data_IF_397747342641
#
_entry.id   IF_397747342641
#
_cell.length_a   1.000
_cell.length_b   1.000
_cell.length_c   1.000
_cell.angle_alpha   90.00
_cell.angle_beta   90.00
_cell.angle_gamma   90.00
#
_symmetry.space_group_name_H-M   'P 1'
#
loop_
_entity.id
_entity.type
_entity.pdbx_description
1 polymer ?
#
# COMPACT_ATOMS: atom_id res chain seq x y z
N UNK A 1 -24.13 10.33 12.83
CA UNK A 1 -23.58 9.83 11.64
C UNK A 1 -23.22 8.45 11.21
N UNK A 2 -23.71 7.30 11.06
CA UNK A 2 -23.14 6.17 10.58
C UNK A 2 -21.66 6.18 9.65
N UNK A 3 -21.06 4.83 10.00
CA UNK A 3 -19.81 4.70 8.84
C UNK A 3 -20.08 5.04 7.66
N UNK A 4 -21.58 4.41 6.85
CA UNK A 4 -21.60 4.15 5.54
C UNK A 4 -21.86 6.13 4.72
N UNK A 5 -22.59 6.70 5.98
CA UNK A 5 -22.67 8.31 5.84
C UNK A 5 -21.39 8.54 5.45
N UNK A 6 -20.73 8.61 6.69
CA UNK A 6 -19.27 9.48 6.56
C UNK A 6 -18.87 9.32 5.55
N UNK A 7 -18.52 7.69 4.92
CA UNK A 7 -17.44 7.45 3.62
C UNK A 7 -18.51 8.43 2.06
N UNK A 8 -19.66 7.89 2.42
CA UNK A 8 -20.11 8.89 0.98
C UNK A 8 -19.93 10.33 1.28
N UNK A 9 -19.90 11.12 2.58
CA UNK A 9 -19.75 12.11 2.57
C UNK A 9 -18.44 12.79 2.26
N UNK A 10 -17.28 11.71 2.35
CA UNK A 10 -15.63 11.80 1.59
C UNK A 10 -15.63 11.32 0.30
N UNK A 11 -16.02 10.73 -0.21
CA UNK A 11 -15.95 10.52 -1.65
C UNK A 11 -16.96 10.99 -2.48
N UNK A 12 -18.28 11.80 -2.19
CA UNK A 12 -18.75 13.09 -2.76
C UNK A 12 -18.04 14.17 -2.82
N UNK A 13 -17.09 14.39 -1.44
CA UNK A 13 -16.03 15.68 -1.48
C UNK A 13 -14.89 15.51 -2.63
N UNK A 14 -14.57 14.20 -2.97
CA UNK A 14 -13.56 13.99 -4.04
C UNK A 14 -14.07 14.39 -5.23
N UNK A 15 -15.22 14.15 -5.46
CA UNK A 15 -15.60 14.09 -6.38
C UNK A 15 -15.68 15.91 -6.71
N UNK A 16 -16.38 16.64 -5.79
CA UNK A 16 -16.87 18.02 -6.07
C UNK A 16 -15.66 18.87 -5.94
N UNK A 17 -13.99 18.28 -5.54
CA UNK A 17 -13.07 18.91 -5.05
C UNK A 17 -12.07 18.80 -6.32
N UNK A 18 -12.53 17.99 -7.33
CA UNK A 18 -11.42 17.06 -8.35
C UNK A 18 -10.25 16.85 -7.61
N UNK A 19 -9.80 16.21 -6.20
CA UNK A 19 -9.15 15.34 -5.98
C UNK A 19 -9.08 14.42 -6.18
N UNK A 20 -10.07 13.32 -6.44
CA UNK A 20 -9.86 12.24 -7.00
C UNK A 20 -9.48 12.02 -8.29
N UNK A 21 -8.61 10.93 -8.02
CA UNK A 21 -7.46 10.23 -9.61
C UNK A 21 -7.56 8.80 -9.50
N UNK A 22 -7.53 8.52 -11.16
CA UNK A 22 -7.62 7.03 -11.09
C UNK A 22 -7.70 5.65 -9.73
N UNK A 23 -8.03 4.71 -9.72
CA UNK A 23 -9.37 4.39 -10.46
C UNK A 23 -10.57 5.76 -9.99
N UNK A 24 -11.18 4.92 -10.76
CA UNK A 24 -12.69 5.48 -10.70
C UNK A 24 -14.03 5.09 -10.64
N UNK A 25 -15.27 5.22 -9.84
CA UNK A 25 -15.01 6.31 -9.30
C UNK A 25 -14.88 6.07 -8.01
N UNK A 26 -14.23 7.21 -7.15
CA UNK A 26 -14.09 7.05 -5.77
C UNK A 26 -15.08 6.68 -4.62
N UNK A 27 -16.00 6.31 -5.41
CA UNK A 27 -16.90 5.55 -4.21
C UNK A 27 -16.52 3.93 -3.50
N UNK A 28 -17.33 3.16 -3.17
CA UNK A 28 -16.66 1.71 -2.92
C UNK A 28 -15.32 1.66 -3.09
N UNK A 29 -14.30 2.23 -2.40
CA UNK A 29 -12.78 2.11 -2.75
C UNK A 29 -12.37 2.57 -1.90
N UNK A 30 -10.82 2.40 -1.30
CA UNK A 30 -9.63 3.24 -1.15
C UNK A 30 -9.40 4.38 -2.08
N UNK A 31 -9.85 5.54 -2.52
CA UNK A 31 -9.68 6.47 -2.60
C UNK A 31 -8.74 7.24 -3.60
N UNK A 32 -8.17 6.71 -4.69
CA UNK A 32 -6.66 7.28 -5.09
C UNK A 32 -6.80 9.59 -5.21
N UNK A 33 -5.66 9.69 -5.18
CA UNK A 33 -5.76 10.87 -5.04
C UNK A 33 -4.83 11.94 -5.70
N UNK A 34 -5.15 13.36 -5.73
CA UNK A 34 -3.93 14.20 -6.72
C UNK A 34 -3.22 14.45 -5.74
N UNK A 35 -2.48 14.11 -4.67
CA UNK A 35 -1.74 14.48 -3.36
C UNK A 35 -1.03 12.92 -3.06
N UNK A 36 -1.13 11.79 -3.66
CA UNK A 36 -0.67 10.65 -3.56
C UNK A 36 0.83 10.92 -3.79
N UNK A 37 1.37 11.16 -4.71
CA UNK A 37 2.99 11.67 -4.97
C UNK A 37 3.87 12.32 -3.62
N UNK A 38 3.47 13.64 -3.58
CA UNK A 38 3.37 14.51 -2.58
C UNK A 38 3.65 14.16 -1.12
N UNK A 39 2.31 12.74 -0.75
CA UNK A 39 2.45 12.40 0.78
C UNK A 39 3.24 11.62 1.09
N UNK A 40 3.62 10.90 -0.33
CA UNK A 40 5.01 9.88 -0.31
C UNK A 40 6.21 10.15 0.00
N UNK A 41 6.57 11.59 -1.00
CA UNK A 41 7.54 12.44 -0.63
C UNK A 41 7.43 12.77 0.75
N UNK A 42 6.57 13.46 1.95
CA UNK A 42 6.68 13.60 2.69
C UNK A 42 7.07 12.70 3.44
N UNK A 43 6.49 11.54 3.51
CA UNK A 43 6.77 10.18 4.05
C UNK A 43 8.19 9.59 4.26
N UNK A 44 8.73 10.01 2.98
CA UNK A 44 9.72 9.36 2.79
C UNK A 44 11.22 10.51 3.53
N UNK A 45 10.76 11.53 3.99
CA UNK A 45 11.72 12.59 4.41
C UNK A 45 11.53 12.13 5.77
N UNK A 46 10.55 10.91 6.82
CA UNK A 46 10.49 10.99 8.48
C UNK A 46 12.13 10.28 8.82
N UNK A 47 12.00 10.21 9.74
CA UNK A 47 13.53 9.37 10.43
C UNK A 47 12.41 8.11 10.78
N UNK A 48 10.99 7.77 10.47
CA UNK A 48 10.51 6.38 10.53
C UNK A 48 11.27 5.47 9.54
N UNK A 49 10.73 6.49 8.09
CA UNK A 49 11.31 5.72 7.08
C UNK A 49 12.32 5.73 7.06
N UNK A 50 13.19 5.94 7.19
CA UNK A 50 14.91 5.88 6.71
C UNK A 50 15.04 4.92 7.76
N UNK A 51 14.74 4.61 8.87
CA UNK A 51 15.13 3.68 10.06
C UNK A 51 14.60 2.24 9.20
N UNK A 52 13.17 2.03 9.09
CA UNK A 52 12.16 1.12 8.60
C UNK A 52 13.38 0.12 7.41
N UNK A 53 13.38 -1.06 7.55
CA UNK A 53 14.23 -1.87 6.21
C UNK A 53 12.57 -2.53 6.42
N UNK A 54 11.96 -2.49 6.89
CA UNK A 54 10.73 -3.33 6.48
C UNK A 54 9.39 -2.90 6.69
N UNK A 55 8.23 -3.00 5.71
CA UNK A 55 7.18 -1.75 5.46
C UNK A 55 5.86 -3.00 5.26
N UNK A 56 4.96 -2.84 6.00
CA UNK A 56 3.68 -3.21 5.18
C UNK A 56 3.16 -2.00 4.73
N UNK A 57 2.48 -2.84 3.94
CA UNK A 57 1.31 -1.67 2.62
C UNK A 57 0.01 -2.31 2.01
N UNK A 58 -0.75 -1.95 2.05
CA UNK A 58 -1.87 -2.02 1.26
C UNK A 58 -1.88 -1.61 0.03
N UNK A 59 -2.21 -3.32 -1.26
CA UNK A 59 -2.62 -3.07 -2.50
C UNK A 59 -3.21 -1.88 -3.28
N UNK A 60 -3.79 -0.55 -2.25
CA UNK A 60 -4.52 -0.15 -2.81
C UNK A 60 -3.79 0.93 -4.15
N UNK A 61 -4.15 2.07 -4.21
CA UNK A 61 -3.75 3.07 -5.55
C UNK A 61 -3.05 4.09 -4.98
N UNK A 62 -3.90 4.57 -3.86
CA UNK A 62 -3.01 5.47 -3.12
C UNK A 62 -1.38 5.73 -2.39
N UNK A 63 -1.40 3.57 -2.18
CA UNK A 63 -0.03 3.76 -1.67
C UNK A 63 0.93 2.92 -2.31
N UNK A 64 0.57 3.27 -3.96
CA UNK A 64 1.26 2.89 -5.04
C UNK A 64 2.58 3.57 -5.04
N UNK A 65 2.57 4.79 -4.77
CA UNK A 65 4.17 5.82 -4.78
C UNK A 65 4.96 4.75 -3.56
N UNK A 66 4.23 4.68 -2.18
CA UNK A 66 5.02 4.25 -1.16
C UNK A 66 5.71 3.08 -1.51
N UNK A 67 4.86 1.70 -2.52
CA UNK A 67 5.14 0.93 -2.52
C UNK A 67 6.62 0.54 -3.57
N UNK A 68 6.14 1.71 -4.37
CA UNK A 68 7.21 2.06 -5.24
C UNK A 68 8.82 2.38 -4.34
N UNK A 69 8.56 3.65 -4.16
CA UNK A 69 9.69 4.44 -2.85
C UNK A 69 10.40 3.33 -1.98
N UNK A 70 9.91 2.30 -1.52
CA UNK A 70 10.19 1.14 -0.54
C UNK A 70 10.81 0.16 -1.10
N UNK A 71 10.85 -0.43 -2.53
CA UNK A 71 11.43 -0.98 -3.22
C UNK A 71 12.93 -0.47 -3.99
N UNK A 72 12.50 0.79 -4.27
CA UNK A 72 13.87 1.61 -4.85
C UNK A 72 14.83 1.92 -3.67
N UNK A 73 14.24 1.67 -2.60
CA UNK A 73 15.26 2.07 -1.33
C UNK A 73 15.46 0.35 -0.72
N UNK A 74 15.33 -0.37 -1.55
CA UNK A 74 16.24 -1.57 -0.81
C UNK A 74 15.46 -1.88 0.16
N UNK A 75 13.97 -1.79 0.68
CA UNK A 75 12.99 -1.93 1.33
C UNK A 75 12.58 -3.63 1.53
N UNK A 76 11.96 -4.30 2.36
CA UNK A 76 11.09 -5.42 2.26
C UNK A 76 9.87 -4.98 1.93
N UNK A 77 8.83 -5.05 1.55
CA UNK A 77 7.09 -5.43 1.52
C UNK A 77 6.61 -6.46 1.92
N UNK A 78 5.86 -6.12 3.02
CA UNK A 78 4.54 -7.09 3.13
C UNK A 78 3.16 -6.46 2.36
N UNK A 79 2.74 -6.77 1.39
CA UNK A 79 1.28 -6.80 1.08
C UNK A 79 0.03 -7.67 1.04
N UNK A 80 -1.00 -6.73 1.81
CA UNK A 80 -2.09 -7.69 2.18
C UNK A 80 -2.54 -7.95 1.12
N UNK A 81 -2.98 -8.78 0.70
CA UNK A 81 -3.94 -9.51 -0.73
C UNK A 81 -5.51 -9.50 -0.11
N UNK A 82 -6.35 -9.04 -1.22
CA UNK A 82 -7.10 -8.56 -1.14
C UNK A 82 -8.34 -9.18 -0.44
N UNK A 83 -7.92 -10.80 -0.38
CA UNK A 83 -8.96 -11.04 0.20
C UNK A 83 -7.81 -11.96 1.70
N UNK A 84 -8.20 -11.57 2.77
CA UNK A 84 -7.68 -11.93 3.86
C UNK A 84 -8.34 -13.43 4.80
N UNK A 85 -8.81 -14.12 3.70
CA UNK A 85 -9.29 -15.27 4.17
C UNK A 85 -8.30 -16.50 3.28
N UNK A 86 -7.17 -16.23 3.31
CA UNK A 86 -6.29 -17.54 3.19
C UNK A 86 -5.48 -17.83 4.58
N UNK A 87 -4.75 -18.71 4.57
CA UNK A 87 -3.40 -19.00 5.70
C UNK A 87 -2.50 -18.17 5.51
N UNK A 88 -2.23 -17.49 4.27
CA UNK A 88 -1.10 -16.88 3.96
C UNK A 88 -1.88 -15.50 3.17
N UNK A 89 -2.03 -14.85 3.88
CA UNK A 89 -2.42 -13.59 3.45
C UNK A 89 -1.83 -12.68 3.35
N UNK A 90 -0.61 -12.41 3.40
CA UNK A 90 0.54 -11.36 2.81
C UNK A 90 1.39 -11.86 1.97
N UNK A 91 1.96 -10.99 1.00
CA UNK A 91 2.87 -11.23 -0.11
C UNK A 91 4.01 -10.46 0.48
N UNK A 92 5.14 -11.30 0.80
CA UNK A 92 6.52 -10.36 0.88
C UNK A 92 7.49 -10.71 -0.23
N UNK A 93 7.68 -9.00 -0.25
CA UNK A 93 8.07 -9.03 -1.80
C UNK A 93 9.71 -8.18 -1.37
N UNK A 94 10.88 -8.99 -1.97
CA UNK A 94 11.76 -8.21 -1.67
C UNK A 94 12.35 -7.23 -3.33
N UNK A 95 13.32 -6.31 -2.88
CA UNK A 95 13.29 -5.53 -4.61
C UNK A 95 14.26 -6.63 -5.47
N UNK A 96 14.85 -7.26 -4.96
CA UNK A 96 15.67 -7.90 -5.68
C UNK A 96 15.25 -9.33 -6.64
N UNK A 97 14.16 -9.48 -5.84
CA UNK A 97 13.50 -10.78 -6.59
C UNK A 97 11.78 -10.71 -7.73
N UNK A 98 12.28 -8.80 -8.56
CA UNK A 98 11.12 -8.66 -8.99
C UNK A 98 11.93 -8.15 -10.40
N UNK A 99 11.38 -8.60 -11.42
CA UNK A 99 11.87 -8.02 -12.53
C UNK A 99 10.95 -6.25 -12.47
N UNK A 100 12.25 -5.31 -13.36
CA UNK A 100 11.94 -3.86 -13.39
C UNK A 100 10.20 -3.73 -13.81
N UNK A 101 9.98 -2.82 -12.98
CA UNK A 101 8.45 -2.27 -13.04
C UNK A 101 7.17 -2.79 -12.23
N UNK A 102 7.80 -4.20 -11.63
CA UNK A 102 6.79 -5.03 -11.05
C UNK A 102 6.21 -4.68 -10.37
N UNK A 103 6.90 -3.47 -9.72
CA UNK A 103 6.31 -2.87 -8.10
C UNK A 103 5.04 -2.25 -8.12
N UNK A 104 4.76 -2.18 -9.96
CA UNK A 104 3.62 -1.58 -10.55
C UNK A 104 2.22 -2.30 -10.03
N UNK A 105 2.73 -3.94 -9.90
CA UNK A 105 1.57 -4.97 -9.86
C UNK A 105 1.76 -5.51 -8.52
N UNK A 106 1.54 -4.99 -7.43
CA UNK A 106 1.31 -4.89 -6.26
C UNK A 106 0.78 -6.62 -5.82
N UNK A 107 -0.23 -7.01 -6.64
CA UNK A 107 -1.03 -8.48 -7.06
C UNK A 107 0.00 -9.48 -7.57
N UNK A 108 0.82 -9.14 -8.73
CA UNK A 108 1.83 -10.12 -9.50
C UNK A 108 2.00 -11.12 -8.46
N UNK A 109 2.45 -12.33 -9.16
CA UNK A 109 2.58 -13.54 -8.26
C UNK A 109 4.32 -13.20 -8.08
N UNK A 110 4.57 -13.52 -6.01
CA UNK A 110 5.60 -13.41 -6.22
C UNK A 110 6.05 -14.85 -5.76
N UNK A 111 7.34 -15.01 -5.60
CA UNK A 111 8.00 -16.51 -4.97
C UNK A 111 7.80 -16.38 -4.11
N UNK A 112 7.23 -15.55 -3.06
CA UNK A 112 7.47 -15.28 -1.66
C UNK A 112 6.40 -14.85 -0.84
N UNK A 113 5.40 -15.85 -0.34
CA UNK A 113 4.70 -16.03 -0.23
C UNK A 113 5.37 -16.66 1.49
N UNK A 114 5.23 -15.79 2.26
CA UNK A 114 5.47 -15.94 4.12
C UNK A 114 4.42 -16.23 4.70
N UNK A 115 4.82 -17.72 5.21
CA UNK A 115 3.44 -17.92 6.24
C UNK A 115 3.06 -16.72 7.31
N UNK A 116 1.81 -16.90 7.57
CA UNK A 116 0.91 -15.99 8.48
C UNK A 116 1.78 -15.46 9.58
N UNK A 117 2.79 -16.85 10.21
CA UNK A 117 3.11 -16.47 11.55
C UNK A 117 4.23 -16.03 11.29
N UNK A 118 5.57 -16.11 10.15
CA UNK A 118 6.21 -15.23 9.81
C UNK A 118 6.42 -13.96 10.06
N UNK A 119 5.10 -13.79 8.99
CA UNK A 119 4.63 -12.04 8.77
C UNK A 119 4.63 -11.45 9.88
N UNK A 120 3.62 -11.89 10.96
CA UNK A 120 3.40 -11.35 12.31
C UNK A 120 4.39 -10.88 13.24
N UNK A 121 5.71 -11.90 13.05
CA UNK A 121 7.10 -11.76 13.82
C UNK A 121 8.10 -10.82 13.24
N UNK A 122 7.83 -10.77 11.62
CA UNK A 122 8.58 -9.54 10.90
C UNK A 122 8.02 -8.69 11.37
N UNK A 123 6.37 -8.33 11.18
CA UNK A 123 5.69 -7.09 11.25
C UNK A 123 6.43 -6.59 12.65
N UNK A 124 6.31 -7.48 13.80
CA UNK A 124 6.95 -6.32 15.11
C UNK A 124 7.84 -5.89 14.93
N UNK A 125 8.43 -6.17 14.27
CA UNK A 125 10.18 -5.30 14.25
C UNK A 125 10.00 -4.48 13.24
N UNK A 126 9.17 -3.74 12.74
CA UNK A 126 8.56 -2.64 11.59
C UNK A 126 8.13 -1.50 12.22
N UNK A 127 8.83 -0.36 12.29
CA UNK A 127 8.68 1.41 12.92
C UNK A 127 7.35 1.77 12.51
#
# INVERSE_FOLDING_TARGET
MDKQTAREAVWDAFDAGDQARFPFPPHDRIPNFAGADAACERLTDTPEWTGAETLKCNPDAPQLPVRRAALRAGKTLYVAQPRLRDVDPFLRIHPHDLPDGAARYPHAPTADAAPIAAVVDELREVD
#
